data_IF_899724624925
#
_entry.id   IF_899724624925
#
_cell.length_a   1.000
_cell.length_b   1.000
_cell.length_c   1.000
_cell.angle_alpha   90.00
_cell.angle_beta   90.00
_cell.angle_gamma   90.00
#
_symmetry.space_group_name_H-M   'P 1'
#
loop_
_entity.id
_entity.type
_entity.pdbx_description
1 polymer ?
#
# COMPACT_ATOMS: atom_id res chain seq x y z
N UNK A 1 19.78 7.69 8.54
CA UNK A 1 18.92 8.46 8.71
C UNK A 1 17.70 7.56 9.76
N UNK A 2 17.36 8.14 10.50
CA UNK A 2 16.81 7.25 11.73
C UNK A 2 15.40 7.60 11.80
N UNK A 3 13.91 7.17 11.59
CA UNK A 3 13.17 7.24 12.05
C UNK A 3 12.44 6.46 13.01
N UNK A 4 11.60 6.99 14.11
CA UNK A 4 10.57 6.18 14.46
C UNK A 4 9.54 6.58 14.38
N UNK A 5 8.78 5.24 14.23
CA UNK A 5 7.49 4.93 13.66
C UNK A 5 6.31 5.02 14.61
N UNK A 6 5.07 5.24 14.44
CA UNK A 6 3.99 5.25 15.72
C UNK A 6 3.14 4.64 14.68
N UNK A 7 2.44 3.37 14.29
CA UNK A 7 1.98 2.47 13.50
C UNK A 7 0.39 2.80 14.00
N UNK A 8 -0.62 2.59 13.13
CA UNK A 8 -2.35 3.34 13.33
C UNK A 8 -2.44 1.87 13.94
N UNK A 9 -1.75 0.58 13.26
CA UNK A 9 -2.48 -0.78 14.27
C UNK A 9 -1.62 -1.80 13.27
N UNK A 10 -1.15 -3.14 14.18
CA UNK A 10 -1.38 -4.32 13.68
C UNK A 10 0.74 -4.27 13.46
N UNK A 11 1.31 -3.90 14.13
CA UNK A 11 2.77 -3.45 14.10
C UNK A 11 3.78 -4.58 13.87
N UNK A 12 3.76 -5.71 14.06
CA UNK A 12 4.35 -6.85 13.36
C UNK A 12 4.34 -6.91 11.80
N UNK A 13 2.98 -6.61 11.17
CA UNK A 13 2.72 -6.55 9.77
C UNK A 13 3.41 -5.66 9.21
N UNK A 14 3.11 -4.44 9.98
CA UNK A 14 3.80 -3.04 8.99
C UNK A 14 5.08 -3.54 9.24
N UNK A 15 6.00 -4.12 10.12
CA UNK A 15 7.36 -4.46 10.52
C UNK A 15 7.76 -4.94 9.07
N UNK A 16 7.42 -6.15 8.60
CA UNK A 16 7.19 -7.27 7.75
C UNK A 16 7.39 -5.93 6.23
N UNK A 17 6.49 -5.23 6.49
CA UNK A 17 5.97 -4.69 4.91
C UNK A 17 7.43 -3.49 4.57
N UNK A 18 7.55 -3.04 5.97
CA UNK A 18 8.95 -2.28 6.48
C UNK A 18 10.43 -2.57 5.61
N UNK A 19 10.39 -4.12 6.25
CA UNK A 19 11.91 -4.69 6.04
C UNK A 19 12.22 -4.48 4.67
N UNK A 20 11.62 -4.49 3.84
CA UNK A 20 12.30 -5.08 2.12
C UNK A 20 13.30 -3.48 1.56
N UNK A 21 12.69 -2.37 2.73
CA UNK A 21 12.53 -0.90 1.92
C UNK A 21 13.57 -0.19 2.94
N UNK A 22 14.21 -0.71 4.20
CA UNK A 22 14.96 -0.46 5.14
C UNK A 22 16.13 -1.07 5.46
N UNK A 23 17.58 -0.71 5.52
CA UNK A 23 18.72 -1.52 5.87
C UNK A 23 18.27 -1.96 7.07
N UNK A 24 17.85 -1.23 8.52
CA UNK A 24 17.60 -2.03 9.45
C UNK A 24 16.40 -1.70 10.34
N UNK A 25 15.80 -2.51 10.58
CA UNK A 25 14.17 -2.38 11.21
C UNK A 25 14.40 -3.32 12.91
N UNK A 26 13.79 -1.93 13.86
CA UNK A 26 13.93 -2.75 15.39
C UNK A 26 12.24 -2.47 15.50
N UNK A 27 11.60 -3.05 16.24
CA UNK A 27 10.64 -3.29 16.73
C UNK A 27 10.61 -3.24 18.52
N UNK A 28 10.26 -2.38 19.18
CA UNK A 28 10.43 -2.13 21.03
C UNK A 28 9.24 -1.34 21.37
N UNK A 29 8.58 -1.56 22.46
CA UNK A 29 7.51 -0.92 22.99
C UNK A 29 6.23 -0.19 22.34
N UNK A 30 6.42 -1.41 21.06
CA UNK A 30 4.60 -1.26 20.24
C UNK A 30 5.44 -0.25 19.78
N UNK A 31 6.72 0.40 19.62
CA UNK A 31 6.84 1.34 17.87
C UNK A 31 8.24 0.62 17.41
N UNK A 32 8.30 1.35 15.84
CA UNK A 32 8.77 0.87 15.14
C UNK A 32 10.34 1.72 14.63
N UNK A 33 11.22 1.27 14.86
CA UNK A 33 12.36 2.26 14.35
C UNK A 33 12.97 1.44 13.34
N UNK A 34 13.38 2.51 12.36
CA UNK A 34 13.90 1.92 10.99
C UNK A 34 15.37 3.18 10.51
N UNK A 35 15.95 2.74 9.98
CA UNK A 35 17.18 3.13 9.38
C UNK A 35 17.74 2.98 7.86
N UNK A 36 17.38 4.14 7.33
CA UNK A 36 17.98 3.51 6.09
C UNK A 36 18.82 5.09 5.12
N UNK A 37 19.38 4.95 4.11
CA UNK A 37 19.90 5.88 3.62
C UNK A 37 18.92 7.83 3.15
N UNK A 38 17.81 7.21 2.98
CA UNK A 38 16.44 7.62 2.57
C UNK A 38 15.17 7.35 3.11
N UNK A 39 14.68 8.18 4.11
CA UNK A 39 13.19 7.85 4.34
C UNK A 39 11.95 8.87 4.10
N UNK A 40 11.93 9.41 3.21
CA UNK A 40 11.24 10.32 2.73
C UNK A 40 9.76 9.20 2.04
N UNK A 41 10.11 8.21 1.66
CA UNK A 41 8.89 7.28 1.33
C UNK A 41 8.19 6.82 2.45
N UNK A 42 8.90 7.34 3.61
CA UNK A 42 7.63 6.81 5.38
C UNK A 42 6.28 7.53 5.22
N UNK A 43 6.18 8.53 4.52
CA UNK A 43 4.82 9.25 4.44
C UNK A 43 4.03 8.68 3.66
N UNK A 44 4.28 7.74 2.51
CA UNK A 44 3.47 7.11 1.68
C UNK A 44 3.22 5.46 2.35
N UNK A 45 3.83 5.15 3.32
CA UNK A 45 3.54 3.97 3.49
C UNK A 45 2.23 3.66 4.56
N UNK A 46 1.32 2.58 4.06
CA UNK A 46 -0.28 2.82 4.52
C UNK A 46 0.13 2.07 5.84
N UNK A 47 -0.45 2.07 7.07
CA UNK A 47 -0.48 1.35 8.23
C UNK A 47 0.58 2.35 9.16
N UNK A 48 1.44 3.85 8.66
CA UNK A 48 2.20 4.35 9.50
C UNK A 48 1.41 5.72 9.82
N UNK A 49 0.33 6.10 10.82
CA UNK A 49 0.08 7.14 11.98
C UNK A 49 0.88 8.28 11.58
N UNK A 50 1.80 8.44 12.08
CA UNK A 50 3.16 9.32 12.44
C UNK A 50 4.23 8.82 12.37
N UNK A 51 5.15 9.47 11.97
CA UNK A 51 6.66 9.02 12.32
C UNK A 51 8.07 10.44 12.64
N UNK A 52 8.51 9.75 13.79
CA UNK A 52 9.46 11.03 13.96
C UNK A 52 11.11 11.00 13.45
N UNK A 53 11.50 11.76 12.64
CA UNK A 53 12.40 12.03 11.92
C UNK A 53 13.12 13.14 12.26
N UNK A 54 14.82 12.81 12.70
CA UNK A 54 15.74 13.65 13.18
C UNK A 54 14.62 14.90 14.33
N UNK A 55 13.88 14.15 15.06
CA UNK A 55 13.59 15.07 16.16
C UNK A 55 12.30 15.57 15.67
N UNK A 56 12.24 15.56 14.72
CA UNK A 56 10.65 16.07 13.96
C UNK A 56 9.31 15.56 13.36
N UNK A 57 8.46 15.78 14.13
CA UNK A 57 6.92 14.52 14.16
C UNK A 57 6.59 15.07 12.16
N UNK A 58 6.57 13.66 11.84
CA UNK A 58 5.73 14.27 10.34
C UNK A 58 4.41 13.14 10.21
N UNK A 59 3.62 13.50 9.61
CA UNK A 59 2.28 12.83 9.33
C UNK A 59 2.79 11.14 8.47
N UNK A 60 2.06 10.63 8.33
CA UNK A 60 2.22 9.35 7.51
C UNK A 60 0.88 9.18 7.17
N UNK A 61 0.57 8.38 5.56
CA UNK A 61 -0.58 8.06 5.36
C UNK A 61 -1.65 7.43 5.94
N UNK A 62 -1.25 6.40 7.10
CA UNK A 62 -2.16 6.41 7.95
C UNK A 62 -2.93 4.86 7.46
N UNK A 63 -4.41 4.89 7.99
CA UNK A 63 -5.02 3.15 7.24
C UNK A 63 -4.22 2.29 8.07
N UNK A 64 -4.62 0.78 7.70
CA UNK A 64 -4.02 -0.19 7.98
C UNK A 64 -2.99 -0.73 7.20
N UNK A 65 -1.69 -1.69 7.76
CA UNK A 65 -0.77 -1.90 7.23
C UNK A 65 -1.56 -3.20 6.15
N UNK A 66 -0.55 -3.52 4.92
CA UNK A 66 -1.00 -4.31 4.13
C UNK A 66 -0.93 -5.62 4.64
N UNK A 67 -2.24 -6.79 4.90
CA UNK A 67 -2.27 -7.93 5.52
C UNK A 67 -2.83 -8.67 4.72
N UNK A 68 -3.63 -8.24 4.19
CA UNK A 68 -4.74 -9.55 3.13
C UNK A 68 -4.73 -9.36 1.34
N UNK A 69 -4.87 -10.47 0.62
CA UNK A 69 -4.46 -10.25 -0.57
C UNK A 69 -5.69 -9.92 -1.70
N UNK A 70 -5.25 -8.96 -2.79
CA UNK A 70 -6.90 -8.99 -3.14
C UNK A 70 -6.24 -9.02 -5.15
N UNK A 71 -7.62 -9.70 -5.50
CA UNK A 71 -6.46 -9.73 -7.19
C UNK A 71 -7.92 -8.06 -7.39
N UNK A 72 -7.16 -7.62 -8.66
CA UNK A 72 -7.46 -6.51 -9.51
C UNK A 72 -6.97 -6.29 -10.90
N UNK A 73 -7.72 -5.36 -11.62
CA UNK A 73 -7.33 -5.28 -13.12
C UNK A 73 -6.83 -3.29 -12.84
N UNK A 74 -6.32 -3.09 -13.71
CA UNK A 74 -5.63 -1.46 -13.71
C UNK A 74 -5.81 -1.19 -15.50
N UNK A 75 -6.53 -0.86 -15.92
CA UNK A 75 -7.18 -0.40 -17.00
C UNK A 75 -7.30 1.54 -17.36
N UNK A 76 -8.04 1.62 -16.20
CA UNK A 76 -8.12 3.49 -15.80
C UNK A 76 -7.64 4.10 -15.15
N UNK A 77 -8.15 5.38 -14.82
CA UNK A 77 -7.46 6.04 -13.57
C UNK A 77 -8.30 5.66 -12.51
N UNK A 78 -9.62 4.98 -12.69
CA UNK A 78 -10.53 5.09 -11.39
C UNK A 78 -9.81 3.52 -10.87
N UNK A 79 -9.68 2.51 -11.46
CA UNK A 79 -8.28 1.48 -11.75
C UNK A 79 -7.74 1.54 -10.39
N UNK A 80 -6.64 2.67 -10.83
CA UNK A 80 -5.76 3.06 -10.05
C UNK A 80 -6.15 3.34 -8.85
N UNK A 81 -6.84 4.33 -8.58
CA UNK A 81 -7.62 5.05 -7.42
C UNK A 81 -7.90 3.86 -6.46
N UNK A 82 -8.88 2.89 -6.94
CA UNK A 82 -9.31 1.97 -6.17
C UNK A 82 -8.19 1.15 -5.87
N UNK A 83 -7.71 1.18 -6.42
CA UNK A 83 -6.06 0.09 -6.35
C UNK A 83 -5.23 0.77 -4.83
N UNK A 84 -4.84 1.94 -5.07
CA UNK A 84 -4.56 3.08 -3.75
C UNK A 84 -5.52 3.33 -2.52
N UNK A 85 -6.70 2.95 -2.67
CA UNK A 85 -7.06 2.84 -1.88
C UNK A 85 -7.62 1.54 -1.27
N UNK A 86 -7.48 0.52 -2.00
CA UNK A 86 -7.75 -0.78 -1.23
C UNK A 86 -5.97 -1.31 -0.44
N UNK A 87 -4.80 -0.79 -1.02
CA UNK A 87 -3.53 -0.55 -0.40
C UNK A 87 -3.77 0.54 0.98
N UNK A 88 -4.19 1.40 0.68
CA UNK A 88 -4.71 2.15 2.39
C UNK A 88 -5.14 1.94 3.08
N UNK A 89 -6.49 0.52 2.59
CA UNK A 89 -7.09 -0.22 3.47
C UNK A 89 -6.36 -1.55 3.95
N UNK A 90 -5.42 -1.84 3.97
CA UNK A 90 -4.95 -2.80 4.26
C UNK A 90 -4.59 -4.22 3.05
N UNK A 91 -4.77 -3.82 2.06
CA UNK A 91 -4.63 -5.13 0.80
C UNK A 91 -3.76 -5.16 -0.02
N UNK A 92 -2.48 -6.21 0.17
CA UNK A 92 -1.68 -6.29 -1.51
C UNK A 92 -2.43 -6.57 -2.87
N UNK A 93 -2.16 -6.22 -3.80
CA UNK A 93 -3.30 -6.54 -4.70
C UNK A 93 -1.89 -7.29 -5.70
N UNK A 94 -2.97 -8.07 -6.42
CA UNK A 94 -2.46 -9.27 -7.45
C UNK A 94 -3.29 -8.32 -8.60
N UNK A 95 -2.25 -8.06 -9.49
CA UNK A 95 -2.68 -7.45 -10.64
C UNK A 95 -2.86 -8.52 -11.74
N UNK A 96 -4.06 -8.67 -12.61
CA UNK A 96 -4.16 -9.85 -13.31
C UNK A 96 -4.55 -9.20 -14.77
N UNK A 97 -4.38 -8.05 -14.79
CA UNK A 97 -4.59 -7.41 -16.10
C UNK A 97 -3.98 -5.92 -16.33
N UNK A 98 -3.04 -5.06 -16.76
CA UNK A 98 -2.61 -3.99 -16.77
C UNK A 98 -2.26 -3.18 -18.16
N UNK A 99 -2.57 -2.20 -18.53
CA UNK A 99 -2.70 -1.81 -19.35
C UNK A 99 -2.06 0.02 -19.18
N UNK A 100 -1.68 0.26 -17.58
CA UNK A 100 -0.89 1.61 -17.51
C UNK A 100 0.09 0.79 -16.38
N UNK A 101 0.77 0.39 -17.01
CA UNK A 101 2.27 0.17 -16.32
C UNK A 101 2.91 1.64 -15.58
N UNK A 102 2.98 2.61 -16.47
CA UNK A 102 3.63 3.52 -15.81
C UNK A 102 2.83 3.68 -14.16
N UNK A 103 1.62 3.88 -13.92
CA UNK A 103 0.82 3.97 -12.75
C UNK A 103 1.04 2.69 -11.86
N UNK A 104 0.69 1.49 -12.49
CA UNK A 104 1.79 1.07 -11.82
C UNK A 104 2.97 0.09 -10.87
N UNK A 105 4.05 1.24 -11.74
CA UNK A 105 4.99 1.40 -10.77
C UNK A 105 4.92 2.94 -10.19
N UNK A 106 4.19 3.15 -10.39
CA UNK A 106 3.74 4.32 -9.40
C UNK A 106 3.22 4.04 -7.72
N UNK A 107 2.03 3.25 -8.37
CA UNK A 107 1.37 2.41 -6.90
C UNK A 107 2.58 1.79 -6.16
N UNK A 108 3.79 0.78 -6.65
CA UNK A 108 4.71 0.23 -6.27
C UNK A 108 5.21 0.86 -4.79
N UNK A 109 5.42 2.52 -5.00
CA UNK A 109 5.67 3.22 -4.14
C UNK A 109 5.13 2.95 -2.65
N UNK A 110 4.12 3.14 -2.93
CA UNK A 110 3.15 3.33 -1.74
C UNK A 110 3.03 0.95 -1.53
N UNK A 111 2.55 0.01 -2.30
CA UNK A 111 3.10 -1.01 -1.97
C UNK A 111 3.66 -1.70 -3.00
N UNK A 112 5.33 -2.42 -2.74
CA UNK A 112 6.30 -2.83 -3.26
C UNK A 112 5.61 -4.48 -3.96
N UNK A 113 4.94 -4.61 -2.66
CA UNK A 113 4.73 -6.43 -2.95
C UNK A 113 3.10 -6.55 -4.40
N UNK A 114 3.09 -5.52 -4.56
CA UNK A 114 2.24 -5.94 -5.65
C UNK A 114 2.77 -6.58 -6.75
N UNK A 115 2.48 -7.88 -7.22
CA UNK A 115 3.08 -8.80 -7.95
C UNK A 115 1.88 -8.73 -9.37
N UNK A 116 2.41 -9.04 -10.53
CA UNK A 116 1.53 -9.20 -11.98
C UNK A 116 1.40 -10.88 -12.32
N UNK A 117 0.33 -11.35 -12.39
CA UNK A 117 0.16 -12.62 -12.93
C UNK A 117 -0.52 -12.40 -14.10
N UNK A 118 -0.62 -13.40 -15.03
CA UNK A 118 -0.99 -13.68 -16.24
C UNK A 118 -2.82 -14.07 -16.65
N UNK A 119 -3.52 -14.34 -15.00
CA UNK A 119 -4.39 -14.63 -14.70
C UNK A 119 -4.95 -15.39 -13.02
N UNK A 120 -5.86 -14.90 -12.47
CA UNK A 120 -5.95 -15.33 -11.25
C UNK A 120 -5.38 -17.10 -10.93
N UNK A 121 -4.74 -17.40 -9.93
CA UNK A 121 -4.37 -18.64 -9.63
C UNK A 121 -4.68 -19.22 -8.18
N UNK A 122 -5.46 -20.55 -7.89
CA UNK A 122 -5.76 -20.83 -6.76
C UNK A 122 -4.57 -20.63 -5.76
N UNK A 123 -3.37 -20.83 -6.08
CA UNK A 123 -2.49 -21.26 -5.68
C UNK A 123 -1.86 -20.14 -4.40
N UNK A 124 -2.36 -18.62 -5.13
CA UNK A 124 -2.46 -17.54 -4.25
C UNK A 124 -3.17 -17.36 -2.61
N UNK A 125 -4.36 -18.77 -2.76
CA UNK A 125 -5.76 -18.59 -2.01
C UNK A 125 -6.10 -17.04 -1.84
N UNK A 126 -6.38 -16.66 -2.65
CA UNK A 126 -7.21 -15.28 -3.25
C UNK A 126 -8.57 -15.23 -3.60
N UNK A 127 -9.82 -14.95 -2.38
CA UNK A 127 -10.66 -15.10 -2.35
C UNK A 127 -11.37 -13.63 -2.73
N UNK A 128 -10.62 -12.53 -2.74
CA UNK A 128 -11.61 -11.37 -2.37
C UNK A 128 -10.57 -10.46 -4.28
N UNK A 129 -11.54 -9.76 -4.39
CA UNK A 129 -10.87 -8.54 -5.52
C UNK A 129 -11.39 -7.32 -5.64
N UNK A 130 -11.49 -6.44 -5.86
CA UNK A 130 -11.39 -4.61 -6.22
C UNK A 130 -12.75 -4.50 -7.53
N UNK A 131 -12.51 -5.19 -8.61
CA UNK A 131 -13.06 -4.81 -10.11
C UNK A 131 -13.15 -6.02 -11.04
N UNK A 132 -12.75 -7.44 -10.11
CA UNK A 132 -12.89 -8.73 -10.75
C UNK A 132 -13.94 -10.00 -10.47
N UNK A 133 -14.74 -10.12 -11.30
CA UNK A 133 -16.07 -10.78 -11.17
C UNK A 133 -15.71 -11.83 -10.90
N UNK A 134 -16.75 -12.92 -10.08
CA UNK A 134 -16.66 -13.69 -9.45
C UNK A 134 -15.77 -14.30 -8.27
N UNK A 135 -15.48 -13.34 -7.71
CA UNK A 135 -14.52 -13.18 -6.21
C UNK A 135 -15.45 -12.13 -5.25
N UNK A 136 -14.99 -12.05 -4.15
CA UNK A 136 -15.81 -10.98 -3.45
C UNK A 136 -15.10 -10.23 -3.19
N UNK A 137 -15.99 -9.26 -3.39
CA UNK A 137 -15.88 -7.88 -3.95
C UNK A 137 -15.46 -7.06 -2.31
N UNK A 138 -14.18 -6.28 -2.14
CA UNK A 138 -13.57 -5.70 -1.14
C UNK A 138 -14.31 -4.29 -0.77
N UNK A 139 -15.64 -3.80 -1.18
CA UNK A 139 -16.04 -3.06 -1.10
C UNK A 139 -15.49 -1.56 -1.29
N UNK A 140 -14.46 -1.11 -2.13
CA UNK A 140 -14.06 0.50 -2.62
C UNK A 140 -14.66 0.92 -3.51
N UNK A 141 -15.95 1.53 -3.11
CA UNK A 141 -16.33 2.89 -4.26
C UNK A 141 -15.75 3.92 -4.16
N UNK A 142 -15.67 4.89 -5.56
CA UNK A 142 -15.31 5.76 -6.05
C UNK A 142 -15.93 6.57 -6.67
N UNK A 143 -16.42 7.90 -5.85
CA UNK A 143 -17.65 8.57 -6.88
C UNK A 143 -16.74 9.15 -7.64
N UNK A 144 -17.12 9.74 -9.08
CA UNK A 144 -16.27 10.11 -10.44
C UNK A 144 -15.56 11.17 -9.96
N UNK A 145 -15.71 12.20 -9.08
CA UNK A 145 -15.79 13.72 -8.49
C UNK A 145 -14.51 13.13 -8.03
N UNK A 146 -14.19 12.29 -7.35
CA UNK A 146 -13.43 11.49 -6.20
C UNK A 146 -12.35 11.12 -6.82
N UNK A 147 -12.30 10.49 -8.14
CA UNK A 147 -11.28 9.68 -8.96
C UNK A 147 -10.40 10.33 -9.24
N UNK A 148 -10.13 11.86 -10.07
CA UNK A 148 -9.07 12.29 -10.25
C UNK A 148 -8.00 13.34 -9.14
N UNK A 149 -8.91 13.14 -7.91
CA UNK A 149 -7.98 13.52 -6.80
C UNK A 149 -7.37 12.90 -6.38
N UNK A 150 -7.88 11.23 -5.97
CA UNK A 150 -7.44 10.42 -5.58
C UNK A 150 -5.81 9.86 -6.73
N UNK A 151 -6.15 9.76 -7.94
CA UNK A 151 -5.28 9.61 -8.93
C UNK A 151 -3.88 10.56 -8.85
N UNK A 152 -4.06 11.88 -8.35
CA UNK A 152 -3.13 12.79 -8.63
C UNK A 152 -2.45 12.33 -7.86
N UNK A 153 -2.84 11.58 -6.20
CA UNK A 153 -1.79 11.59 -5.29
C UNK A 153 -1.14 10.14 -5.52
N UNK A 154 -1.75 9.51 -6.14
CA UNK A 154 -0.81 8.03 -6.77
C UNK A 154 0.56 8.52 -7.86
N UNK A 155 0.37 9.62 -9.35
CA UNK A 155 1.36 9.76 -9.76
C UNK A 155 1.62 10.79 -9.25
N UNK A 156 1.50 11.70 -8.34
CA UNK A 156 1.91 13.38 -8.17
C UNK A 156 3.15 13.33 -7.73
#
# INVERSE_FOLDING_TARGET
MKAQIHPTEKISVLKENLRPRVKKIEQKEGKITVEDQDLDFLEKVPGIKEYSLDGEERKGLGGSPVDEKAYININSKEDVAKAFLATASGYDLVVTNCSRDWDLKMLRRFNPSIIEVSKPDEIFGIEKAVNLDGYEDIGIELDEEDVEPVYRKVVG
#
